data_IF_645565373969
#
_entry.id   IF_645565373969
#
_cell.length_a   1.000
_cell.length_b   1.000
_cell.length_c   1.000
_cell.angle_alpha   90.00
_cell.angle_beta   90.00
_cell.angle_gamma   90.00
#
_symmetry.space_group_name_H-M   'P 1'
#
loop_
_entity.id
_entity.type
_entity.pdbx_description
1 polymer ?
#
# COMPACT_ATOMS: atom_id res chain seq x y z
N UNK A 1 -60.25 13.31 -11.34
CA UNK A 1 -61.04 14.03 -10.68
C UNK A 1 -61.20 13.73 -8.90
N UNK A 2 -61.32 14.60 -8.61
CA UNK A 2 -62.04 15.12 -6.96
C UNK A 2 -61.88 14.26 -5.51
N UNK A 3 -60.78 15.34 -5.08
CA UNK A 3 -60.79 14.76 -3.32
C UNK A 3 -62.39 14.98 -2.99
N UNK A 4 -62.46 14.44 -1.78
CA UNK A 4 -63.41 14.24 -0.56
C UNK A 4 -62.56 14.06 0.91
N UNK A 5 -62.65 14.65 1.88
CA UNK A 5 -62.13 14.76 3.44
C UNK A 5 -63.15 14.37 4.30
N UNK A 6 -62.73 13.90 5.28
CA UNK A 6 -63.17 13.98 6.90
C UNK A 6 -63.63 12.30 7.26
N UNK A 7 -64.23 12.18 8.84
CA UNK A 7 -63.61 12.55 9.91
C UNK A 7 -63.96 11.68 10.98
N UNK A 8 -63.17 11.59 12.15
CA UNK A 8 -63.19 11.54 13.12
C UNK A 8 -63.95 10.77 14.41
N UNK A 9 -62.96 9.98 15.36
CA UNK A 9 -63.43 9.97 16.88
C UNK A 9 -63.81 8.37 16.93
N UNK A 10 -63.37 7.79 18.07
CA UNK A 10 -63.82 7.67 19.48
C UNK A 10 -62.75 7.23 20.48
N UNK A 11 -62.91 7.41 21.37
CA UNK A 11 -62.03 8.21 22.42
C UNK A 11 -62.17 6.50 23.56
N UNK A 12 -61.17 6.49 24.66
CA UNK A 12 -60.81 5.85 25.81
C UNK A 12 -59.94 4.51 26.11
N UNK A 13 -58.55 4.49 26.58
CA UNK A 13 -58.81 4.91 27.37
C UNK A 13 -58.17 3.56 28.42
N UNK A 14 -56.52 4.07 28.68
CA UNK A 14 -56.24 3.72 30.29
C UNK A 14 -54.74 3.44 30.74
N UNK A 15 -54.57 4.10 32.32
CA UNK A 15 -53.63 5.02 32.49
C UNK A 15 -52.58 3.89 33.17
N UNK A 16 -51.44 3.88 32.94
CA UNK A 16 -50.42 3.01 33.97
C UNK A 16 -48.96 3.94 33.74
N UNK A 17 -48.74 4.79 34.41
CA UNK A 17 -47.83 4.62 35.66
C UNK A 17 -45.98 4.82 35.46
N UNK A 18 -45.94 5.83 35.73
CA UNK A 18 -44.50 6.42 36.08
C UNK A 18 -43.17 5.27 35.86
N UNK A 19 -42.34 5.39 34.99
CA UNK A 19 -40.56 5.57 35.18
C UNK A 19 -40.12 6.54 34.61
N UNK A 20 -39.19 7.67 35.59
CA UNK A 20 -38.17 8.51 35.06
C UNK A 20 -37.23 7.07 35.48
N UNK A 21 -36.10 6.68 34.81
CA UNK A 21 -35.10 6.11 35.12
C UNK A 21 -34.23 7.05 34.09
N UNK A 22 -33.57 7.91 34.68
CA UNK A 22 -31.95 8.43 34.47
C UNK A 22 -31.09 7.25 34.46
N UNK A 23 -30.37 6.62 33.39
CA UNK A 23 -29.55 5.69 33.22
C UNK A 23 -28.27 6.57 33.71
N UNK A 24 -27.60 7.09 35.22
CA UNK A 24 -26.88 7.07 35.05
C UNK A 24 -25.46 6.01 34.49
N UNK A 25 -25.39 6.08 33.20
CA UNK A 25 -23.48 5.24 32.74
C UNK A 25 -22.97 5.75 33.70
N UNK A 26 -22.67 4.50 34.60
CA UNK A 26 -21.37 4.73 35.22
C UNK A 26 -20.24 4.37 34.23
N UNK A 27 -19.47 5.36 33.88
CA UNK A 27 -18.40 5.48 33.20
C UNK A 27 -17.18 5.52 34.29
N UNK A 28 -16.94 3.93 34.22
CA UNK A 28 -14.86 3.42 34.62
C UNK A 28 -14.61 4.36 33.84
N UNK A 29 -14.03 5.34 34.14
CA UNK A 29 -12.85 5.50 32.78
C UNK A 29 -11.73 4.99 34.17
N UNK A 30 -11.18 3.81 32.70
CA UNK A 30 -10.29 3.15 33.21
C UNK A 30 -8.72 4.36 32.74
N UNK A 31 -8.17 4.22 33.69
CA UNK A 31 -6.99 5.32 33.50
C UNK A 31 -6.25 4.72 32.36
N UNK A 32 -6.32 5.53 31.24
CA UNK A 32 -5.75 5.13 29.50
C UNK A 32 -3.96 5.76 30.32
N UNK A 33 -3.43 5.12 30.22
CA UNK A 33 -2.07 5.81 30.50
C UNK A 33 -1.91 6.34 29.54
N UNK A 34 -1.58 7.13 28.55
CA UNK A 34 -0.93 7.55 27.51
C UNK A 34 0.54 7.42 27.60
N UNK A 35 0.91 6.85 27.11
CA UNK A 35 2.25 6.00 27.01
C UNK A 35 3.24 7.18 26.39
N UNK A 36 3.74 8.26 27.09
CA UNK A 36 4.39 9.13 26.71
C UNK A 36 5.84 9.15 26.20
N UNK A 37 5.54 9.29 24.64
CA UNK A 37 5.96 9.49 23.78
C UNK A 37 7.36 10.21 23.56
N UNK A 38 8.43 8.69 23.79
CA UNK A 38 9.64 9.78 24.01
C UNK A 38 10.46 10.03 22.86
N UNK A 39 10.35 11.33 22.24
CA UNK A 39 11.06 11.56 20.90
C UNK A 39 12.32 11.11 20.49
N UNK A 40 13.12 10.85 21.05
CA UNK A 40 14.53 10.58 21.02
C UNK A 40 14.38 9.00 20.67
N UNK A 41 13.79 8.06 20.70
CA UNK A 41 13.49 6.88 20.93
C UNK A 41 14.10 6.64 19.15
N UNK A 42 14.15 5.44 18.47
CA UNK A 42 14.00 5.22 17.26
C UNK A 42 12.63 4.75 16.95
N UNK A 43 12.00 4.94 15.42
CA UNK A 43 10.49 4.57 15.39
C UNK A 43 10.71 2.83 15.42
N UNK A 44 10.01 1.95 15.80
CA UNK A 44 10.01 0.37 16.16
C UNK A 44 9.96 0.36 14.87
N UNK A 45 10.72 -1.02 14.25
CA UNK A 45 10.79 -1.81 12.90
C UNK A 45 9.67 -2.59 12.68
N UNK A 46 9.19 -2.86 11.82
CA UNK A 46 7.90 -3.98 11.24
C UNK A 46 8.09 -5.02 11.45
N UNK A 47 7.99 -5.82 12.97
CA UNK A 47 8.56 -7.30 13.45
C UNK A 47 8.31 -8.03 11.98
N UNK A 48 7.12 -7.72 11.00
CA UNK A 48 6.60 -8.79 10.23
C UNK A 48 7.83 -8.57 9.08
N UNK A 49 8.52 -7.86 8.77
CA UNK A 49 9.52 -7.48 7.79
C UNK A 49 11.03 -8.71 8.27
N UNK A 50 10.70 -9.41 6.88
CA UNK A 50 12.64 -10.40 6.94
C UNK A 50 13.42 -9.34 6.72
N UNK A 51 14.69 -8.80 7.26
CA UNK A 51 15.39 -7.79 6.50
C UNK A 51 16.81 -9.32 6.54
N UNK A 52 17.61 -8.76 5.47
CA UNK A 52 18.75 -9.57 5.62
C UNK A 52 20.31 -8.73 4.98
N UNK A 53 20.79 -9.28 4.63
CA UNK A 53 22.20 -9.34 3.12
C UNK A 53 22.73 -10.54 2.78
N UNK A 54 22.93 -10.38 1.69
CA UNK A 54 23.29 -11.39 1.22
C UNK A 54 25.00 -11.07 0.98
N UNK A 55 26.09 -12.56 1.20
CA UNK A 55 27.43 -12.10 1.09
C UNK A 55 28.05 -11.44 -0.13
N UNK A 56 27.23 -11.31 -1.44
CA UNK A 56 28.10 -10.19 -2.32
C UNK A 56 27.14 -8.75 -2.07
N UNK A 57 26.58 -8.52 -0.68
CA UNK A 57 26.45 -7.17 -0.36
C UNK A 57 24.91 -6.97 -0.74
N UNK A 58 23.88 -7.64 -1.59
CA UNK A 58 22.27 -6.96 -2.02
C UNK A 58 21.49 -7.26 -0.40
N UNK A 59 21.09 -6.27 0.14
CA UNK A 59 19.88 -5.94 0.88
C UNK A 59 18.63 -6.60 0.51
N UNK A 60 17.99 -7.01 1.45
CA UNK A 60 16.85 -7.50 0.85
C UNK A 60 15.70 -7.29 2.29
N UNK A 61 14.75 -6.72 1.87
CA UNK A 61 13.27 -6.89 2.63
C UNK A 61 12.40 -8.18 1.95
N UNK A 62 11.46 -8.35 3.09
CA UNK A 62 10.45 -9.70 2.71
C UNK A 62 9.42 -9.29 3.49
N UNK A 63 7.73 -9.37 3.65
CA UNK A 63 6.95 -9.13 3.93
C UNK A 63 5.90 -10.43 3.17
N UNK A 64 5.04 -10.87 4.23
CA UNK A 64 4.17 -11.73 3.77
C UNK A 64 2.58 -10.60 3.66
N UNK A 65 2.10 -10.94 2.50
CA UNK A 65 0.76 -10.34 2.48
C UNK A 65 -0.10 -10.99 1.72
N UNK A 66 -0.89 -11.29 2.25
CA UNK A 66 -2.59 -12.17 2.00
C UNK A 66 -3.61 -11.63 0.77
N UNK A 67 -3.22 -10.22 0.75
CA UNK A 67 -4.53 -9.65 -0.28
C UNK A 67 -3.51 -8.44 -1.41
N UNK A 68 -4.10 -9.18 -2.65
CA UNK A 68 -4.58 -9.76 -3.26
C UNK A 68 -4.17 -11.73 -2.78
N UNK A 69 -4.94 -12.07 -2.99
CA UNK A 69 -4.15 -13.93 -3.08
C UNK A 69 -3.52 -14.10 -4.05
N UNK A 70 -2.50 -15.38 -3.59
CA UNK A 70 -1.75 -15.64 -4.94
C UNK A 70 -1.12 -14.97 -5.77
N UNK A 71 -1.07 -13.64 -5.15
CA UNK A 71 0.25 -12.90 -5.75
C UNK A 71 0.80 -12.40 -4.73
N UNK A 72 2.73 -12.47 -6.03
CA UNK A 72 3.12 -11.48 -4.91
C UNK A 72 4.15 -10.21 -6.14
N UNK A 73 4.84 -9.55 -5.08
CA UNK A 73 5.22 -8.43 -5.76
C UNK A 73 6.85 -8.28 -5.77
N UNK A 74 7.67 -8.02 -6.51
CA UNK A 74 8.89 -8.09 -6.38
C UNK A 74 9.49 -6.94 -7.16
N UNK A 75 10.48 -6.01 -6.27
CA UNK A 75 11.30 -4.82 -6.91
C UNK A 75 12.59 -5.15 -6.92
N UNK A 76 13.48 -4.20 -7.46
CA UNK A 76 14.84 -4.53 -7.63
C UNK A 76 15.14 -2.89 -7.29
N UNK A 77 15.78 -2.44 -6.32
CA UNK A 77 15.90 -1.26 -6.07
C UNK A 77 17.80 -0.81 -6.36
N UNK A 78 18.02 -0.08 -7.38
CA UNK A 78 18.74 0.19 -7.38
C UNK A 78 19.12 1.68 -6.49
N UNK A 79 20.13 1.70 -5.87
CA UNK A 79 20.46 3.31 -5.24
C UNK A 79 21.15 4.42 -5.86
N UNK A 80 20.96 4.35 -7.07
CA UNK A 80 21.78 5.41 -8.10
C UNK A 80 20.23 6.01 -8.94
N UNK A 81 20.24 7.28 -8.99
CA UNK A 81 19.61 7.40 -9.68
C UNK A 81 19.78 9.07 -10.39
N UNK A 82 19.01 10.15 -11.11
CA UNK A 82 19.84 11.34 -11.76
C UNK A 82 21.00 12.03 -11.45
N UNK A 83 20.92 12.20 -9.90
CA UNK A 83 21.16 12.90 -9.09
C UNK A 83 22.56 12.50 -9.07
N UNK A 84 23.67 11.20 -9.42
CA UNK A 84 24.91 10.70 -9.41
C UNK A 84 25.27 11.13 -10.94
N UNK A 85 24.90 11.70 -11.93
CA UNK A 85 25.25 11.77 -13.52
C UNK A 85 26.17 12.77 -13.42
N UNK A 86 26.86 12.79 -14.07
CA UNK A 86 28.23 13.76 -14.62
C UNK A 86 27.62 14.79 -15.54
N UNK A 87 27.96 15.80 -15.77
CA UNK A 87 27.30 16.70 -16.89
C UNK A 87 27.22 16.10 -18.19
N UNK A 88 28.17 15.02 -18.63
CA UNK A 88 28.11 14.73 -19.62
C UNK A 88 27.46 13.13 -19.73
N UNK A 89 26.65 12.60 -18.35
CA UNK A 89 25.73 12.00 -18.86
C UNK A 89 24.30 11.85 -18.30
N UNK A 90 23.60 13.15 -18.06
CA UNK A 90 22.15 13.78 -18.40
C UNK A 90 21.30 12.77 -18.91
N UNK A 91 20.88 12.19 -18.40
CA UNK A 91 19.82 10.83 -18.90
C UNK A 91 20.40 9.93 -19.04
N UNK A 92 21.37 9.30 -18.36
CA UNK A 92 21.87 8.32 -18.83
C UNK A 92 21.15 6.70 -17.85
N UNK A 93 21.21 7.57 -16.58
CA UNK A 93 20.48 6.91 -15.61
C UNK A 93 19.09 5.93 -16.13
N UNK A 94 18.26 7.08 -17.07
CA UNK A 94 17.12 6.90 -17.34
C UNK A 94 17.01 6.02 -18.32
N UNK A 95 17.97 6.43 -19.87
CA UNK A 95 18.68 5.66 -20.49
C UNK A 95 19.06 3.87 -20.06
N UNK A 96 19.75 3.31 -19.36
CA UNK A 96 19.99 2.64 -18.75
C UNK A 96 18.79 1.87 -17.97
N UNK A 97 18.09 2.18 -17.70
CA UNK A 97 16.97 1.64 -17.38
C UNK A 97 15.83 1.07 -18.26
N UNK A 98 16.10 2.19 -19.41
CA UNK A 98 15.00 1.57 -20.66
C UNK A 98 15.95 0.20 -21.32
N UNK A 99 17.26 0.08 -21.31
CA UNK A 99 18.05 -0.77 -21.62
C UNK A 99 17.93 -1.96 -21.45
N UNK A 100 17.87 -1.81 -19.78
CA UNK A 100 17.65 -3.53 -19.28
C UNK A 100 16.16 -4.35 -19.78
N UNK A 101 15.61 -4.01 -20.45
CA UNK A 101 14.82 -4.44 -20.98
C UNK A 101 15.04 -4.71 -22.31
N UNK A 102 16.12 -4.03 -23.02
CA UNK A 102 16.07 -4.24 -24.96
C UNK A 102 17.88 -5.24 -25.12
N UNK A 103 17.99 -5.79 -24.02
CA UNK A 103 18.83 -6.78 -23.93
C UNK A 103 19.47 -7.52 -22.82
N UNK A 104 20.01 -8.92 -22.70
CA UNK A 104 20.72 -9.19 -21.31
C UNK A 104 21.54 -10.30 -22.66
N UNK A 105 22.45 -11.66 -21.43
CA UNK A 105 23.10 -12.43 -21.85
C UNK A 105 22.35 -13.59 -21.98
N UNK A 106 20.89 -13.78 -21.82
CA UNK A 106 20.03 -14.75 -21.61
C UNK A 106 19.09 -14.48 -22.81
N UNK A 107 18.43 -13.25 -23.14
CA UNK A 107 17.18 -13.13 -23.63
C UNK A 107 17.94 -11.52 -24.63
N UNK A 108 17.88 -12.19 -26.12
CA UNK A 108 18.60 -10.85 -26.95
C UNK A 108 17.12 -10.03 -27.19
N UNK A 109 17.88 -8.78 -27.50
CA UNK A 109 16.62 -7.56 -27.95
C UNK A 109 15.47 -7.70 -27.39
N UNK A 110 14.19 -7.69 -27.72
CA UNK A 110 12.85 -7.45 -26.82
C UNK A 110 12.47 -9.30 -26.63
N UNK A 111 13.45 -10.14 -26.56
CA UNK A 111 12.75 -11.40 -26.10
C UNK A 111 12.69 -11.66 -24.63
N UNK A 112 12.99 -10.80 -23.51
CA UNK A 112 12.80 -10.91 -22.38
C UNK A 112 10.97 -10.19 -22.35
N UNK A 113 10.91 -9.18 -22.88
CA UNK A 113 9.53 -8.99 -23.15
C UNK A 113 8.60 -9.38 -23.59
N UNK A 114 8.76 -10.59 -24.84
CA UNK A 114 7.97 -11.62 -25.26
C UNK A 114 7.96 -12.76 -24.64
N UNK A 115 9.02 -13.15 -23.39
CA UNK A 115 9.37 -14.09 -22.68
C UNK A 115 8.05 -13.60 -21.39
N UNK A 116 8.25 -12.70 -20.96
CA UNK A 116 6.84 -12.44 -19.55
C UNK A 116 5.48 -12.12 -20.31
N UNK A 117 5.61 -12.32 -21.34
CA UNK A 117 4.15 -11.52 -22.04
C UNK A 117 3.29 -12.67 -22.50
N UNK A 118 4.42 -14.09 -23.03
CA UNK A 118 3.96 -15.39 -23.32
C UNK A 118 3.34 -16.30 -22.10
N UNK A 119 3.88 -15.90 -20.53
CA UNK A 119 3.39 -16.42 -19.21
C UNK A 119 2.37 -15.08 -18.44
N UNK A 120 2.00 -14.37 -19.68
CA UNK A 120 0.49 -13.75 -18.90
C UNK A 120 1.11 -12.91 -18.48
N UNK A 121 2.21 -12.01 -18.35
CA UNK A 121 2.41 -10.76 -17.50
C UNK A 121 2.26 -9.56 -19.13
N UNK A 122 1.94 -8.20 -19.02
CA UNK A 122 2.04 -7.24 -19.27
C UNK A 122 3.04 -6.02 -19.16
N UNK A 123 3.97 -5.77 -20.09
CA UNK A 123 4.72 -4.65 -20.19
C UNK A 123 3.30 -3.28 -19.46
N UNK A 124 3.18 -2.37 -18.17
CA UNK A 124 2.94 -1.38 -18.24
C UNK A 124 2.08 -1.97 -16.42
N UNK A 125 1.35 -3.16 -17.15
CA UNK A 125 0.57 -3.39 -15.89
C UNK A 125 0.94 -4.03 -14.43
N UNK A 126 1.70 -5.64 -15.04
CA UNK A 126 2.28 -5.99 -14.51
C UNK A 126 4.17 -6.18 -14.35
N UNK A 127 4.63 -5.26 -15.58
CA UNK A 127 6.16 -5.23 -15.39
C UNK A 127 6.08 -3.55 -15.45
N UNK A 128 7.15 -2.98 -14.47
CA UNK A 128 7.34 -1.40 -15.06
C UNK A 128 9.10 -1.45 -14.32
N UNK A 129 9.70 -0.36 -14.45
CA UNK A 129 10.40 0.46 -13.95
C UNK A 129 10.32 1.74 -13.91
N UNK A 130 11.11 2.69 -12.79
CA UNK A 130 10.93 4.34 -13.19
C UNK A 130 12.52 4.66 -12.70
N UNK A 131 13.01 5.47 -13.49
CA UNK A 131 14.33 5.95 -13.02
C UNK A 131 13.46 8.25 -11.85
N UNK A 132 14.19 7.78 -11.46
CA UNK A 132 14.50 8.99 -10.72
C UNK A 132 15.30 9.56 -9.96
N UNK A 133 15.85 11.26 -9.04
CA UNK A 133 17.13 11.53 -8.55
C UNK A 133 17.49 10.45 -7.81
N UNK A 134 16.83 10.09 -7.20
CA UNK A 134 17.78 9.34 -5.67
C UNK A 134 18.20 7.27 -6.29
N UNK A 135 17.42 7.17 -7.86
CA UNK A 135 17.36 5.59 -7.30
C UNK A 135 16.35 5.08 -8.53
N UNK A 136 16.59 4.21 -9.09
CA UNK A 136 16.44 3.88 -10.19
C UNK A 136 15.43 1.87 -9.96
N UNK A 137 14.19 1.53 -10.04
CA UNK A 137 13.43 0.59 -9.37
C UNK A 137 12.73 -0.04 -10.77
N UNK A 138 12.95 -1.28 -10.43
CA UNK A 138 12.11 -2.38 -11.46
C UNK A 138 11.38 -2.71 -10.80
N UNK A 139 9.84 -3.05 -11.06
CA UNK A 139 8.75 -3.65 -10.58
C UNK A 139 8.16 -4.70 -11.43
N UNK A 140 7.94 -5.82 -10.95
CA UNK A 140 7.34 -7.46 -11.26
C UNK A 140 6.12 -7.56 -10.19
#
# INVERSE_FOLDING_TARGET
MKRILLAALLATGLIFSSCSQKAQQTVTKQPTVAKQLNFNQPLPFDSKIIKGKLPNGVTYYIRENHKPEKQASFRLIVKAGSILEEDYEQGIAHLCEHMAFNGTKHFQKQELVNYLESIGMRFGADLNAYTSFDETVYML
#
